data_IF_087208344586
#
_entry.id   IF_087208344586
#
_cell.length_a   1.000
_cell.length_b   1.000
_cell.length_c   1.000
_cell.angle_alpha   90.00
_cell.angle_beta   90.00
_cell.angle_gamma   90.00
#
_symmetry.space_group_name_H-M   'P 1'
#
loop_
_entity.id
_entity.type
_entity.pdbx_description
1 polymer ?
#
# COMPACT_ATOMS: atom_id res chain seq x y z
N UNK A 1 14.99 -5.39 5.66
CA UNK A 1 14.11 -4.64 5.16
C UNK A 1 13.93 -4.99 3.78
N UNK A 2 13.19 -6.00 3.28
CA UNK A 2 12.95 -6.09 1.93
C UNK A 2 12.65 -4.78 0.86
N UNK A 3 13.43 -4.41 0.37
CA UNK A 3 13.61 -3.26 -0.57
C UNK A 3 12.46 -3.33 -1.40
N UNK A 4 12.21 -4.60 -1.74
CA UNK A 4 11.14 -4.87 -3.16
C UNK A 4 9.51 -4.88 -2.63
N UNK A 5 9.36 -4.65 -1.38
CA UNK A 5 8.24 -4.52 -0.65
C UNK A 5 7.27 -3.33 -0.90
N UNK A 6 6.19 -2.99 -1.65
CA UNK A 6 5.02 -1.63 -1.84
C UNK A 6 5.58 -1.08 -3.21
N UNK A 7 6.97 -1.54 -4.18
CA UNK A 7 7.35 -1.15 -5.23
C UNK A 7 6.46 -1.73 -6.46
N UNK A 8 6.12 -1.37 -7.66
CA UNK A 8 5.17 -1.18 -8.60
C UNK A 8 6.23 -2.27 -9.33
N UNK A 9 5.78 -3.29 -10.09
CA UNK A 9 6.41 -3.92 -10.82
C UNK A 9 7.23 -3.63 -11.67
N UNK A 10 6.65 -2.98 -12.99
CA UNK A 10 7.10 -1.42 -13.68
C UNK A 10 7.91 -1.07 -13.40
N UNK A 11 8.43 -0.47 -11.91
CA UNK A 11 9.62 0.20 -11.89
C UNK A 11 10.80 -0.63 -11.10
N UNK A 12 10.93 -2.18 -11.45
CA UNK A 12 12.05 -2.67 -11.48
C UNK A 12 12.31 -2.76 -12.73
N UNK A 13 14.29 -3.29 -12.67
CA UNK A 13 14.82 -3.18 -13.72
C UNK A 13 14.68 -4.38 -14.66
N UNK A 14 14.46 -4.73 -15.84
CA UNK A 14 14.76 -5.84 -16.48
C UNK A 14 14.86 -7.32 -15.74
N UNK A 15 16.90 -7.07 -15.42
CA UNK A 15 17.38 -7.83 -14.95
C UNK A 15 16.78 -8.83 -13.39
N UNK A 16 16.38 -7.33 -12.71
CA UNK A 16 15.38 -7.74 -11.68
C UNK A 16 14.43 -8.50 -11.87
N UNK A 17 13.55 -8.09 -12.96
CA UNK A 17 12.66 -8.63 -12.76
C UNK A 17 12.35 -10.33 -13.45
N UNK A 18 13.55 -10.59 -14.54
CA UNK A 18 13.94 -11.97 -14.73
C UNK A 18 14.58 -12.89 -13.85
N UNK A 19 15.32 -12.22 -13.08
CA UNK A 19 16.05 -12.57 -11.91
C UNK A 19 14.74 -13.64 -10.81
N UNK A 20 13.67 -12.74 -10.41
CA UNK A 20 12.72 -13.04 -9.72
C UNK A 20 11.52 -14.01 -10.56
N UNK A 21 11.37 -14.16 -11.20
CA UNK A 21 10.75 -14.95 -12.14
C UNK A 21 11.35 -16.48 -12.28
N UNK A 22 12.63 -16.50 -12.35
CA UNK A 22 13.78 -17.87 -12.40
C UNK A 22 13.22 -18.70 -11.66
N UNK A 23 12.80 -17.91 -10.22
CA UNK A 23 12.25 -18.88 -8.96
C UNK A 23 10.93 -19.07 -8.48
N UNK A 24 10.09 -18.46 -9.51
CA UNK A 24 8.59 -18.36 -9.26
C UNK A 24 7.82 -19.14 -9.76
N UNK A 25 6.91 -19.68 -8.58
CA UNK A 25 5.63 -20.37 -8.27
C UNK A 25 4.79 -19.45 -8.43
N UNK A 26 3.99 -20.66 -8.86
CA UNK A 26 2.06 -20.02 -8.60
C UNK A 26 1.00 -20.59 -8.21
N UNK A 27 0.50 -20.03 -7.71
CA UNK A 27 -0.60 -20.43 -6.80
C UNK A 27 -1.84 -20.00 -7.21
N UNK A 28 -2.69 -20.88 -7.15
CA UNK A 28 -3.85 -20.12 -7.32
C UNK A 28 -4.53 -19.60 -6.02
N UNK A 29 -5.26 -18.37 -6.14
CA UNK A 29 -5.32 -17.69 -4.90
C UNK A 29 -6.84 -18.51 -3.96
N UNK A 30 -7.51 -19.19 -4.72
CA UNK A 30 -8.97 -19.65 -4.32
C UNK A 30 -8.36 -20.72 -3.41
N UNK A 31 -8.04 -22.03 -4.40
CA UNK A 31 -7.84 -22.98 -3.81
C UNK A 31 -6.48 -23.51 -2.98
N UNK A 32 -5.29 -22.32 -2.92
CA UNK A 32 -4.00 -22.83 -2.74
C UNK A 32 -3.32 -23.84 -3.24
N UNK A 33 -3.46 -24.05 -4.25
CA UNK A 33 -2.94 -25.06 -5.01
C UNK A 33 -1.87 -24.35 -5.63
N UNK A 34 -1.01 -25.10 -6.51
CA UNK A 34 -0.05 -24.89 -7.43
C UNK A 34 -0.98 -24.86 -8.67
N UNK A 35 -0.94 -23.89 -9.32
CA UNK A 35 -1.09 -23.88 -11.28
C UNK A 35 -0.46 -23.11 -11.81
N UNK A 36 -0.66 -23.22 -13.17
CA UNK A 36 -0.03 -22.96 -14.57
C UNK A 36 -0.96 -22.71 -15.12
N UNK A 37 -2.31 -22.24 -15.05
CA UNK A 37 -2.89 -21.46 -16.63
C UNK A 37 -3.76 -20.56 -15.35
N UNK A 38 -4.16 -19.38 -16.04
CA UNK A 38 -4.84 -18.30 -15.68
C UNK A 38 -4.10 -17.43 -14.23
N UNK A 39 -5.22 -16.98 -13.87
CA UNK A 39 -4.92 -15.89 -12.42
C UNK A 39 -4.10 -16.72 -11.39
N UNK A 40 -3.23 -16.10 -10.73
CA UNK A 40 -2.46 -16.61 -9.87
C UNK A 40 -1.97 -15.39 -8.83
N UNK A 41 -0.89 -16.39 -7.87
CA UNK A 41 -0.06 -15.29 -6.87
C UNK A 41 0.83 -15.73 -7.43
N UNK A 42 1.70 -15.11 -7.65
CA UNK A 42 3.18 -15.20 -7.98
C UNK A 42 4.34 -15.39 -7.25
N UNK A 43 4.90 -16.39 -6.31
CA UNK A 43 5.64 -16.64 -5.59
C UNK A 43 6.92 -16.19 -6.30
N UNK A 44 7.60 -14.78 -5.96
CA UNK A 44 8.75 -14.26 -6.34
C UNK A 44 9.70 -14.97 -5.78
N UNK A 45 9.67 -14.57 -4.19
CA UNK A 45 10.78 -15.77 -3.69
C UNK A 45 10.04 -16.17 -2.17
N UNK A 46 11.00 -16.45 -1.38
CA UNK A 46 10.05 -17.34 0.27
C UNK A 46 9.10 -15.71 0.99
N UNK A 47 9.74 -14.37 0.27
CA UNK A 47 9.09 -13.43 0.83
C UNK A 47 8.76 -12.62 0.20
N UNK A 48 8.26 -12.63 -0.93
CA UNK A 48 7.70 -11.66 -2.14
C UNK A 48 6.78 -12.47 -3.14
N UNK A 49 5.51 -11.92 -3.27
CA UNK A 49 4.72 -12.33 -4.00
C UNK A 49 4.24 -10.97 -4.45
N UNK A 50 3.81 -10.84 -5.99
CA UNK A 50 3.01 -10.31 -6.95
C UNK A 50 1.65 -11.36 -7.26
N UNK A 51 0.76 -10.89 -7.54
CA UNK A 51 -0.34 -10.87 -8.54
C UNK A 51 -0.23 -10.91 -10.01
N UNK A 52 -0.60 -12.04 -10.67
CA UNK A 52 -0.25 -11.72 -12.08
C UNK A 52 -0.98 -13.12 -12.47
N UNK A 53 -0.98 -13.64 -13.83
CA UNK A 53 -1.19 -14.85 -14.52
C UNK A 53 -0.22 -15.44 -14.91
N UNK A 54 -0.41 -16.74 -15.12
CA UNK A 54 0.43 -17.77 -15.93
C UNK A 54 -0.36 -18.52 -16.76
N UNK A 55 0.46 -18.74 -17.94
CA UNK A 55 0.00 -18.79 -18.98
C UNK A 55 0.91 -20.33 -19.54
N UNK A 56 0.22 -21.49 -19.46
CA UNK A 56 0.94 -22.96 -20.39
C UNK A 56 1.24 -22.34 -21.68
N UNK A 57 2.59 -22.51 -22.28
CA UNK A 57 2.87 -22.23 -23.63
C UNK A 57 2.94 -23.65 -24.44
N UNK A 58 4.18 -24.28 -23.56
CA UNK A 58 4.30 -25.94 -23.83
C UNK A 58 4.36 -26.64 -22.92
N UNK A 59 3.22 -27.79 -22.57
CA UNK A 59 3.22 -28.74 -21.11
C UNK A 59 4.73 -29.58 -21.21
N UNK A 60 4.52 -29.65 -22.47
CA UNK A 60 5.64 -30.80 -22.69
C UNK A 60 7.16 -30.51 -22.57
N UNK A 61 7.32 -29.21 -22.81
CA UNK A 61 8.54 -28.57 -22.83
C UNK A 61 9.14 -27.86 -21.05
N UNK A 62 7.49 -27.83 -21.02
CA UNK A 62 7.61 -26.67 -19.53
C UNK A 62 8.02 -25.54 -19.45
N UNK A 63 7.73 -25.27 -20.88
CA UNK A 63 7.08 -23.43 -21.65
C UNK A 63 6.23 -23.03 -20.51
N UNK A 64 6.49 -21.58 -19.79
CA UNK A 64 4.76 -21.11 -18.89
C UNK A 64 5.38 -19.20 -19.09
N UNK A 65 4.43 -18.97 -19.45
CA UNK A 65 4.61 -17.25 -19.72
C UNK A 65 3.77 -16.50 -18.44
N UNK A 66 4.51 -15.47 -17.91
CA UNK A 66 4.11 -15.14 -16.57
C UNK A 66 3.95 -13.38 -17.48
N UNK A 67 2.65 -13.32 -16.97
CA UNK A 67 1.99 -11.93 -17.26
C UNK A 67 1.83 -10.76 -16.00
N UNK A 68 2.43 -10.27 -15.91
CA UNK A 68 2.55 -9.34 -14.34
C UNK A 68 2.05 -7.82 -14.61
N UNK A 69 0.95 -7.50 -14.31
CA UNK A 69 0.58 -5.73 -14.51
C UNK A 69 1.84 -4.87 -14.55
N UNK A 70 2.52 -3.77 -14.62
CA UNK A 70 3.25 -2.71 -14.61
C UNK A 70 2.86 -2.42 -12.71
N UNK A 71 1.80 -1.76 -12.97
CA UNK A 71 1.20 -1.20 -11.37
C UNK A 71 0.91 -2.39 -10.09
N UNK A 72 1.13 -3.58 -10.89
CA UNK A 72 1.23 -5.02 -9.38
C UNK A 72 1.87 -4.96 -8.82
N UNK A 73 1.73 -4.47 -7.17
CA UNK A 73 2.81 -3.96 -6.16
C UNK A 73 3.09 -5.00 -5.50
N UNK A 74 4.45 -5.37 -5.25
CA UNK A 74 5.52 -6.51 -4.40
C UNK A 74 4.62 -6.62 -3.24
N UNK A 75 3.95 -7.62 -3.00
CA UNK A 75 3.93 -7.74 -1.41
C UNK A 75 4.50 -8.63 -0.41
N UNK A 76 4.40 -9.06 0.81
CA UNK A 76 5.49 -10.09 1.57
C UNK A 76 3.97 -11.49 1.26
N UNK A 77 4.47 -12.45 0.48
CA UNK A 77 4.34 -13.61 0.47
C UNK A 77 3.89 -14.87 1.67
N UNK A 78 4.59 -14.27 3.02
CA UNK A 78 3.92 -14.56 4.44
C UNK A 78 2.68 -14.01 4.29
N UNK A 79 1.63 -14.89 4.76
CA UNK A 79 0.35 -14.62 5.43
C UNK A 79 0.97 -14.10 7.06
N UNK A 80 1.60 -13.18 6.98
CA UNK A 80 1.77 -12.30 8.05
C UNK A 80 0.55 -12.47 9.32
N UNK A 81 0.07 -13.24 9.87
CA UNK A 81 0.25 -12.66 11.16
C UNK A 81 0.61 -12.61 11.83
N UNK A 82 0.79 -11.06 12.06
CA UNK A 82 1.74 -10.19 13.20
C UNK A 82 2.60 -9.53 12.23
N UNK A 83 2.03 -7.94 12.47
CA UNK A 83 2.78 -6.89 11.80
C UNK A 83 3.74 -6.78 13.29
N UNK A 84 5.48 -6.28 12.28
CA UNK A 84 6.46 -5.48 13.08
C UNK A 84 5.56 -4.51 14.35
N UNK A 85 6.00 -4.88 15.56
CA UNK A 85 5.44 -3.30 16.16
C UNK A 85 6.10 -2.33 15.61
N UNK A 86 4.93 -1.20 15.08
CA UNK A 86 5.20 0.55 15.18
C UNK A 86 5.37 0.36 13.78
N UNK A 87 4.50 0.27 12.81
CA UNK A 87 4.22 0.27 11.15
C UNK A 87 3.46 1.48 11.11
N UNK A 88 4.47 2.57 10.67
CA UNK A 88 3.68 3.99 10.69
C UNK A 88 3.60 4.37 8.87
N UNK A 89 2.07 4.14 8.72
CA UNK A 89 1.40 4.38 7.15
C UNK A 89 1.12 5.92 7.13
N UNK A 90 1.58 6.19 5.94
CA UNK A 90 1.64 8.08 6.07
C UNK A 90 -0.13 8.40 5.56
N UNK A 91 -0.88 7.30 5.13
CA UNK A 91 -2.41 7.63 5.28
C UNK A 91 -3.04 8.06 6.47
N UNK A 92 -2.32 6.98 7.53
CA UNK A 92 -2.80 7.72 8.66
C UNK A 92 -2.31 8.68 9.64
N UNK A 93 -1.10 9.81 8.53
CA UNK A 93 -1.14 10.59 9.48
C UNK A 93 -1.70 11.89 8.81
N UNK A 94 -2.84 11.18 8.42
CA UNK A 94 -4.11 12.49 7.69
C UNK A 94 -5.69 12.01 8.54
N UNK A 95 -6.22 12.81 8.81
CA UNK A 95 -7.63 12.83 9.47
C UNK A 95 -8.36 13.87 8.86
N UNK A 96 -9.76 13.08 8.38
CA UNK A 96 -10.69 14.58 8.19
C UNK A 96 -10.95 15.25 9.45
N UNK A 97 -11.67 16.31 9.50
CA UNK A 97 -11.95 17.38 10.35
C UNK A 97 -12.79 16.86 11.71
N UNK A 98 -13.66 15.72 11.25
CA UNK A 98 -14.63 15.17 12.19
C UNK A 98 -13.52 14.00 12.73
N UNK A 99 -12.72 13.59 12.52
CA UNK A 99 -11.70 12.39 13.53
C UNK A 99 -10.63 13.45 14.44
N UNK A 100 -10.47 14.52 13.54
CA UNK A 100 -9.57 14.96 14.32
C UNK A 100 -9.88 16.02 15.21
N UNK A 101 -11.67 16.54 15.52
CA UNK A 101 -12.31 17.06 16.41
C UNK A 101 -12.39 16.13 17.20
N UNK A 102 -12.67 14.46 17.15
CA UNK A 102 -13.26 13.47 18.08
C UNK A 102 -12.02 13.30 18.93
N UNK A 103 -10.62 13.32 18.28
CA UNK A 103 -9.51 12.86 18.60
C UNK A 103 -8.75 14.13 19.45
N UNK A 104 -9.03 15.46 19.27
CA UNK A 104 -8.62 16.47 20.43
C UNK A 104 -9.57 16.84 21.42
N UNK A 105 -11.07 16.24 21.41
CA UNK A 105 -12.20 16.69 22.06
C UNK A 105 -12.66 18.15 21.85
N UNK A 106 -12.36 18.43 20.49
CA UNK A 106 -13.08 20.05 19.94
C UNK A 106 -14.43 19.73 18.73
N UNK A 107 -14.65 20.69 18.52
CA UNK A 107 -15.92 20.74 17.66
C UNK A 107 -14.93 20.81 15.93
N UNK A 108 -15.56 20.02 14.86
CA UNK A 108 -15.30 20.88 13.39
C UNK A 108 -15.51 21.90 13.15
N UNK A 109 -16.19 22.80 14.05
CA UNK A 109 -16.14 24.43 13.89
C UNK A 109 -14.46 25.07 14.55
N UNK A 110 -13.99 24.56 14.96
CA UNK A 110 -13.06 25.06 16.28
C UNK A 110 -12.15 24.63 14.34
N UNK A 111 -11.79 23.60 13.64
CA UNK A 111 -11.04 23.34 13.35
C UNK A 111 -11.09 24.02 11.79
N UNK A 112 -12.52 24.27 11.43
CA UNK A 112 -12.81 25.26 10.31
C UNK A 112 -12.19 26.77 10.73
N UNK A 113 -12.73 27.19 11.93
CA UNK A 113 -12.10 28.65 12.44
C UNK A 113 -10.50 28.83 12.42
N UNK A 114 -10.19 27.54 12.66
CA UNK A 114 -8.47 27.66 12.34
C UNK A 114 -8.18 28.03 11.49
N UNK A 115 -8.57 27.28 10.11
CA UNK A 115 -8.04 27.41 8.89
C UNK A 115 -9.22 28.91 8.58
N UNK A 116 -9.68 28.92 8.79
CA UNK A 116 -10.30 30.60 7.99
C UNK A 116 -9.52 31.68 8.70
N UNK A 117 -9.06 31.25 10.00
CA UNK A 117 -8.19 32.54 10.71
C UNK A 117 -6.60 32.52 9.82
N UNK A 118 -6.36 31.85 8.43
CA UNK A 118 -5.22 31.37 7.92
C UNK A 118 -4.07 31.29 8.89
N UNK A 119 -4.17 30.11 9.99
CA UNK A 119 -3.53 29.89 11.14
C UNK A 119 -2.66 28.79 10.66
N UNK A 120 -3.71 28.01 9.51
CA UNK A 120 -3.06 26.53 8.88
C UNK A 120 -2.75 26.99 7.58
N UNK A 121 -1.95 26.06 6.72
CA UNK A 121 -1.40 26.73 5.70
C UNK A 121 -2.29 25.09 4.65
N UNK A 122 -2.94 26.30 3.34
CA UNK A 122 -3.55 25.20 2.49
C UNK A 122 -2.52 24.27 1.43
N UNK A 123 -2.90 22.39 1.47
CA UNK A 123 -1.47 21.89 0.66
C UNK A 123 -0.69 21.37 1.33
N UNK A 124 -0.72 21.74 2.98
CA UNK A 124 0.59 21.72 4.30
C UNK A 124 -0.11 21.12 4.86
N UNK A 125 -1.18 21.81 5.75
CA UNK A 125 -1.41 21.46 7.05
C UNK A 125 -2.89 20.47 6.68
N UNK A 126 -3.67 21.15 5.49
CA UNK A 126 -5.39 20.64 5.34
C UNK A 126 -5.25 20.91 3.64
N UNK A 127 -6.10 20.40 3.23
CA UNK A 127 -6.68 20.51 1.98
C UNK A 127 -8.64 19.86 1.79
N UNK A 128 -9.27 19.89 0.65
CA UNK A 128 -10.68 19.85 0.66
C UNK A 128 -10.53 18.51 -0.07
N UNK A 129 -11.02 17.69 0.13
CA UNK A 129 -11.64 16.37 -0.89
C UNK A 129 -13.10 16.42 -0.79
N UNK A 130 -13.72 17.16 -2.12
CA UNK A 130 -15.18 17.23 -2.00
C UNK A 130 -15.55 18.24 -0.85
N UNK A 131 -16.35 17.39 -0.03
CA UNK A 131 -17.42 18.30 1.06
C UNK A 131 -16.39 17.96 2.33
N UNK A 132 -15.30 16.91 2.38
CA UNK A 132 -14.76 16.85 3.70
C UNK A 132 -13.46 17.57 3.88
N UNK A 133 -13.00 18.11 4.71
CA UNK A 133 -11.63 18.22 5.11
C UNK A 133 -10.58 17.71 5.59
N UNK A 134 -9.55 17.44 5.03
CA UNK A 134 -8.47 16.46 5.23
C UNK A 134 -7.48 17.38 6.07
N UNK A 135 -6.76 17.01 6.86
CA UNK A 135 -6.41 17.95 8.05
C UNK A 135 -5.01 16.69 8.24
N UNK A 136 -3.63 17.07 8.74
CA UNK A 136 -2.41 16.35 8.85
C UNK A 136 -2.58 16.45 10.68
N UNK A 137 -2.15 15.62 10.96
CA UNK A 137 -1.65 14.99 12.86
C UNK A 137 -0.77 16.05 13.33
N UNK A 138 0.18 16.57 12.57
CA UNK A 138 0.91 16.93 12.86
C UNK A 138 0.64 18.59 13.04
N UNK A 139 -0.19 19.12 11.87
CA UNK A 139 -0.70 20.09 12.21
C UNK A 139 -2.03 20.26 13.20
N UNK A 140 -2.53 19.36 13.77
CA UNK A 140 -3.51 19.29 14.56
C UNK A 140 -2.41 19.22 16.17
N UNK A 141 -1.12 18.69 15.88
CA UNK A 141 -0.26 18.40 17.18
C UNK A 141 0.26 20.47 17.60
N UNK A 142 0.67 20.76 16.35
CA UNK A 142 1.06 21.92 16.55
C UNK A 142 0.07 23.18 16.59
N UNK A 143 -1.24 22.77 16.79
CA UNK A 143 -2.08 23.72 16.60
C UNK A 143 -3.06 23.90 17.78
N UNK A 144 -2.92 22.76 18.59
CA UNK A 144 -4.12 21.83 19.85
C UNK A 144 -3.02 21.30 20.79
N UNK A 145 -2.14 20.74 20.43
CA UNK A 145 -0.73 19.97 21.31
C UNK A 145 -0.54 18.07 20.93
N UNK A 146 -0.35 17.93 21.88
CA UNK A 146 0.24 15.97 21.54
C UNK A 146 -1.20 15.69 22.34
N UNK A 147 -1.51 14.89 22.05
CA UNK A 147 -2.32 13.57 22.50
C UNK A 147 -1.38 13.20 24.18
N UNK A 148 -1.80 12.81 25.13
CA UNK A 148 -1.27 12.03 26.23
C UNK A 148 -2.68 11.02 26.63
#
# INVERSE_FOLDING_TARGET
>A
MNKLIGVRWGMLEKETQDWLLEKANCIDGITGNNTTEGDCIIDLTDELSVSGQIKCINKDEGDYEYIIDDEAIIYSGEVLLESKENVEFEINNVLTASEAAEMWGITEGAIRKAIASRRLVPGVDFRKAGRITLITKEAMVRFYGKLY
#
